data_IF_531817049018
#
_entry.id   IF_531817049018
#
_cell.length_a   1.000
_cell.length_b   1.000
_cell.length_c   1.000
_cell.angle_alpha   90.00
_cell.angle_beta   90.00
_cell.angle_gamma   90.00
#
_symmetry.space_group_name_H-M   'P 1'
#
loop_
_entity.id
_entity.type
_entity.pdbx_description
1 polymer ?
#
# COMPACT_ATOMS: atom_id res chain seq x y z
N UNK A 1 -13.39 -37.73 -20.58
CA UNK A 1 -14.15 -36.90 -20.22
C UNK A 1 -12.69 -35.84 -19.63
N UNK A 2 -13.31 -34.34 -20.42
CA UNK A 2 -11.77 -33.61 -19.75
C UNK A 2 -11.88 -33.20 -18.68
N UNK A 3 -11.53 -33.33 -17.61
CA UNK A 3 -11.06 -32.92 -16.16
C UNK A 3 -10.70 -31.53 -16.30
N UNK A 4 -11.19 -30.81 -15.58
CA UNK A 4 -10.44 -29.39 -15.18
C UNK A 4 -9.24 -29.11 -15.16
N UNK A 5 -8.69 -30.44 -14.75
CA UNK A 5 -7.13 -30.75 -14.68
C UNK A 5 -6.89 -31.04 -16.01
N UNK A 6 -7.07 -30.45 -17.00
CA UNK A 6 -6.47 -30.64 -18.29
C UNK A 6 -5.84 -29.41 -19.08
N UNK A 7 -6.16 -28.42 -18.32
CA UNK A 7 -5.78 -27.24 -18.51
C UNK A 7 -4.64 -26.68 -18.99
N UNK A 8 -3.75 -26.31 -19.50
CA UNK A 8 -2.68 -25.68 -19.97
C UNK A 8 -2.57 -24.87 -18.69
N UNK A 9 -1.38 -24.72 -17.96
CA UNK A 9 -1.14 -24.38 -16.96
C UNK A 9 -1.02 -22.66 -16.57
N UNK A 10 -0.91 -22.12 -18.40
CA UNK A 10 -0.98 -20.65 -18.54
C UNK A 10 -1.99 -19.98 -18.81
N UNK A 11 -3.42 -20.91 -18.54
CA UNK A 11 -4.76 -21.21 -18.99
C UNK A 11 -5.32 -20.89 -18.09
N UNK A 12 -4.63 -21.99 -16.76
CA UNK A 12 -5.09 -21.81 -14.82
C UNK A 12 -4.85 -20.50 -14.61
N UNK A 13 -3.96 -19.85 -14.64
CA UNK A 13 -3.25 -18.66 -14.69
C UNK A 13 -3.76 -17.48 -14.81
N UNK A 14 -4.41 -17.41 -15.92
CA UNK A 14 -5.23 -16.64 -16.13
C UNK A 14 -6.44 -16.43 -16.34
N UNK A 15 -7.11 -17.60 -15.50
CA UNK A 15 -8.52 -17.40 -15.41
C UNK A 15 -8.29 -17.36 -13.78
N UNK A 16 -7.47 -17.50 -13.04
CA UNK A 16 -6.95 -17.40 -11.38
C UNK A 16 -7.32 -15.64 -11.53
N UNK A 17 -6.32 -15.28 -12.56
CA UNK A 17 -5.99 -13.95 -12.53
C UNK A 17 -7.66 -13.29 -12.44
N UNK A 18 -8.98 -13.57 -13.21
CA UNK A 18 -9.72 -13.06 -13.66
C UNK A 18 -11.07 -13.09 -12.41
N UNK A 19 -10.94 -14.82 -11.35
CA UNK A 19 -11.72 -14.70 -10.38
C UNK A 19 -11.39 -13.99 -9.25
N UNK A 20 -12.73 -13.01 -8.99
CA UNK A 20 -12.64 -12.59 -7.61
C UNK A 20 -12.25 -13.24 -6.25
N UNK A 21 -11.09 -12.12 -5.27
CA UNK A 21 -10.18 -12.76 -4.26
C UNK A 21 -11.29 -13.91 -3.37
N UNK A 22 -12.29 -13.13 -3.01
CA UNK A 22 -13.43 -14.01 -2.20
C UNK A 22 -14.06 -15.32 -3.07
N UNK A 23 -13.93 -15.41 -3.98
CA UNK A 23 -14.44 -16.63 -5.03
C UNK A 23 -12.96 -17.42 -4.94
N UNK A 24 -12.11 -17.19 -4.88
CA UNK A 24 -10.43 -18.20 -4.92
C UNK A 24 -10.87 -19.19 -3.79
N UNK A 25 -11.20 -18.77 -2.62
CA UNK A 25 -11.26 -20.20 -1.46
C UNK A 25 -12.50 -21.10 -2.05
N UNK A 26 -13.49 -21.44 -2.93
CA UNK A 26 -14.36 -22.02 -3.36
C UNK A 26 -13.45 -22.87 -4.33
N UNK A 27 -12.68 -22.18 -5.42
CA UNK A 27 -11.91 -22.76 -6.29
C UNK A 27 -11.11 -23.63 -5.91
N UNK A 28 -10.05 -23.12 -5.10
CA UNK A 28 -9.07 -24.01 -4.23
C UNK A 28 -9.62 -24.88 -3.81
N UNK A 29 -10.70 -25.40 -2.84
CA UNK A 29 -11.39 -26.72 -2.84
C UNK A 29 -11.61 -27.94 -3.85
N UNK A 30 -11.32 -27.02 -5.29
CA UNK A 30 -11.87 -27.99 -6.27
C UNK A 30 -10.83 -29.21 -6.81
N UNK A 31 -9.26 -28.92 -6.72
CA UNK A 31 -7.91 -29.53 -6.78
C UNK A 31 -6.91 -28.83 -5.97
N UNK A 32 -5.58 -29.66 -6.12
CA UNK A 32 -4.45 -29.21 -5.67
C UNK A 32 -3.53 -28.18 -6.76
N UNK A 33 -3.80 -28.64 -8.06
CA UNK A 33 -3.18 -28.16 -8.96
C UNK A 33 -3.93 -26.19 -8.81
N UNK A 34 -4.73 -26.34 -8.49
CA UNK A 34 -5.47 -24.96 -8.49
C UNK A 34 -4.88 -23.69 -7.37
N UNK A 35 -5.38 -24.69 -6.34
CA UNK A 35 -4.88 -24.74 -4.78
C UNK A 35 -3.40 -23.73 -5.09
N UNK A 36 -2.05 -24.88 -5.76
CA UNK A 36 -0.96 -24.16 -5.84
C UNK A 36 -0.96 -23.01 -6.48
N UNK A 37 -1.07 -23.23 -7.90
CA UNK A 37 -1.10 -22.21 -8.84
C UNK A 37 -1.87 -20.44 -8.07
N UNK A 38 -3.26 -20.78 -7.30
CA UNK A 38 -4.00 -19.46 -6.52
C UNK A 38 -2.77 -18.68 -5.43
N UNK A 39 -1.81 -19.92 -5.57
CA UNK A 39 -1.17 -18.84 -4.18
C UNK A 39 -0.31 -17.81 -4.87
N UNK A 40 0.33 -18.16 -5.57
CA UNK A 40 1.54 -17.91 -6.81
C UNK A 40 0.74 -16.75 -7.30
N UNK A 41 -0.63 -16.56 -7.99
CA UNK A 41 -1.44 -15.73 -8.68
C UNK A 41 -1.71 -14.39 -7.91
N UNK A 42 -1.70 -14.53 -6.42
CA UNK A 42 -2.18 -13.38 -5.65
C UNK A 42 -1.43 -12.67 -5.03
N UNK A 43 -0.01 -13.34 -4.92
CA UNK A 43 0.92 -12.60 -3.82
C UNK A 43 2.43 -12.74 -4.77
N UNK A 44 2.50 -13.65 -6.11
CA UNK A 44 3.90 -13.39 -6.75
C UNK A 44 3.49 -12.86 -8.00
N UNK A 45 5.04 -12.85 -8.39
CA UNK A 45 5.95 -11.70 -8.98
C UNK A 45 5.22 -11.62 -10.62
N UNK A 46 4.69 -13.27 -10.92
CA UNK A 46 4.20 -13.07 -12.23
C UNK A 46 2.98 -12.51 -12.37
N UNK A 47 2.23 -12.51 -11.09
CA UNK A 47 0.58 -11.96 -11.26
C UNK A 47 0.79 -10.02 -11.72
N UNK A 48 2.10 -9.91 -10.67
CA UNK A 48 2.09 -8.52 -11.10
C UNK A 48 2.63 -7.84 -12.76
N UNK A 49 2.87 -8.89 -13.89
CA UNK A 49 3.71 -8.23 -14.67
C UNK A 49 2.42 -8.06 -15.47
N UNK A 50 1.08 -8.55 -15.38
CA UNK A 50 -0.05 -8.04 -16.30
C UNK A 50 -1.31 -7.32 -15.36
N UNK A 51 -1.34 -7.08 -14.39
CA UNK A 51 -2.11 -6.97 -13.37
C UNK A 51 -1.86 -6.03 -12.65
N UNK A 52 -2.58 -5.14 -12.14
CA UNK A 52 -1.93 -4.44 -10.46
C UNK A 52 -3.78 -4.84 -9.57
N UNK A 53 -3.16 -5.12 -8.21
CA UNK A 53 -4.24 -5.09 -7.44
C UNK A 53 -3.65 -4.44 -6.10
N UNK A 54 -4.34 -3.56 -6.39
CA UNK A 54 -4.33 -2.69 -4.84
C UNK A 54 -5.39 -2.88 -4.25
N UNK A 55 -5.76 -2.22 -3.33
CA UNK A 55 -6.68 -2.21 -1.98
C UNK A 55 -6.44 -0.83 -1.42
N UNK A 56 -7.92 -0.71 -1.69
CA UNK A 56 -8.42 1.07 -1.12
C UNK A 56 -10.06 0.89 0.07
N UNK A 57 -10.08 2.27 0.40
CA UNK A 57 -11.44 1.99 1.05
C UNK A 57 -12.34 3.31 0.40
N UNK A 58 -13.73 3.12 0.17
CA UNK A 58 -14.40 3.90 -0.29
C UNK A 58 -15.41 3.44 0.34
N UNK A 59 -16.12 4.81 0.81
CA UNK A 59 -17.13 4.61 1.58
C UNK A 59 -17.46 3.78 2.80
N UNK A 60 -16.17 3.86 3.70
CA UNK A 60 -16.26 3.20 4.37
C UNK A 60 -15.64 1.62 4.39
N UNK A 61 -15.69 1.33 3.09
CA UNK A 61 -15.86 -0.39 2.55
C UNK A 61 -14.23 -0.64 2.24
N UNK A 62 -13.89 -2.29 2.51
CA UNK A 62 -12.72 -2.31 1.84
C UNK A 62 -13.31 -2.87 0.52
N UNK A 63 -12.06 -2.23 -0.83
CA UNK A 63 -12.39 -2.58 -2.21
C UNK A 63 -11.10 -3.52 -2.59
N UNK A 64 -11.52 -3.89 -3.54
CA UNK A 64 -9.87 -4.39 -4.69
C UNK A 64 -10.03 -3.29 -5.58
N UNK A 65 -9.00 -2.85 -6.01
CA UNK A 65 -8.73 -2.59 -7.03
C UNK A 65 -8.17 -3.22 -8.00
N UNK A 66 -8.97 -4.09 -9.32
CA UNK A 66 -7.78 -4.36 -10.39
C UNK A 66 -7.93 -3.58 -11.41
N UNK A 67 -6.37 -3.80 -11.93
CA UNK A 67 -6.46 -2.86 -12.97
C UNK A 67 -5.59 -3.83 -13.90
N UNK A 68 -6.23 -4.43 -14.63
CA UNK A 68 -5.81 -5.36 -15.73
C UNK A 68 -5.36 -5.02 -17.41
N UNK A 69 -4.47 -5.35 -17.93
CA UNK A 69 -4.35 -4.71 -19.68
C UNK A 69 -3.93 -5.47 -20.24
N UNK A 70 -5.13 -5.01 -21.30
CA UNK A 70 -5.17 -6.59 -22.54
C UNK A 70 -3.56 -6.39 -23.21
N UNK A 71 -2.89 -7.38 -23.71
CA UNK A 71 -2.35 -7.28 -24.35
C UNK A 71 -2.54 -7.79 -26.04
N UNK A 72 -2.38 -7.08 -26.76
CA UNK A 72 -1.97 -6.54 -28.27
C UNK A 72 -3.20 -6.65 -28.98
N UNK A 73 -3.07 -6.01 -29.63
CA UNK A 73 -3.92 -5.62 -31.53
C UNK A 73 -5.22 -4.93 -30.88
N UNK A 74 -5.69 -3.70 -30.60
CA UNK A 74 -5.87 -2.78 -31.60
C UNK A 74 -5.69 -1.34 -30.83
N UNK A 75 -6.01 -0.29 -31.23
CA UNK A 75 -5.39 1.38 -30.97
C UNK A 75 -6.43 1.73 -30.01
N UNK A 76 -5.82 1.32 -29.14
CA UNK A 76 -7.14 2.17 -27.59
C UNK A 76 -6.56 1.45 -26.24
N UNK A 77 -5.71 1.71 -25.83
CA UNK A 77 -4.90 1.45 -24.21
C UNK A 77 -5.95 1.43 -23.67
N UNK A 78 -6.99 0.42 -23.50
CA UNK A 78 -8.12 0.78 -22.47
C UNK A 78 -7.73 -0.11 -21.68
N UNK A 79 -7.19 0.84 -20.55
CA UNK A 79 -7.27 0.26 -18.45
C UNK A 79 -8.56 -0.41 -18.60
N UNK A 80 -8.84 -1.44 -18.16
CA UNK A 80 -10.12 -2.42 -17.65
C UNK A 80 -9.65 -2.20 -16.24
N UNK A 81 -10.58 -0.79 -15.47
CA UNK A 81 -10.21 -0.75 -14.01
C UNK A 81 -11.74 -1.86 -13.71
N UNK A 82 -11.36 -2.65 -12.81
CA UNK A 82 -12.42 -3.47 -11.91
C UNK A 82 -12.43 -3.05 -10.51
N UNK A 83 -13.25 -2.72 -10.08
CA UNK A 83 -13.51 -2.29 -8.44
C UNK A 83 -14.00 -3.16 -7.63
N UNK A 84 -13.82 -4.22 -6.90
CA UNK A 84 -14.63 -5.38 -6.60
C UNK A 84 -14.82 -4.85 -4.60
N UNK A 85 -15.99 -4.55 -4.56
CA UNK A 85 -16.21 -4.46 -2.90
C UNK A 85 -16.05 -6.08 -2.35
N UNK A 86 -15.19 -6.41 -1.59
CA UNK A 86 -14.56 -7.59 -0.79
C UNK A 86 -15.66 -7.67 0.10
N UNK A 87 -16.36 -8.27 0.03
CA UNK A 87 -17.67 -8.56 1.30
C UNK A 87 -17.88 -8.51 2.83
N UNK A 88 -16.44 -9.01 3.67
CA UNK A 88 -16.11 -9.61 4.53
C UNK A 88 -16.49 -8.52 5.71
N UNK A 89 -16.42 -7.44 5.98
CA UNK A 89 -16.21 -6.42 6.57
C UNK A 89 -17.43 -5.28 6.33
N UNK A 90 -18.55 -5.90 5.68
CA UNK A 90 -19.42 -4.41 5.14
C UNK A 90 -20.47 -3.56 6.28
N UNK A 91 -20.33 -4.49 7.48
CA UNK A 91 -20.88 -4.00 8.88
C UNK A 91 -20.32 -2.81 9.05
N UNK A 92 -18.78 -2.64 9.07
CA UNK A 92 -17.75 -2.09 9.61
C UNK A 92 -17.05 -0.66 8.66
N UNK A 93 -17.27 0.34 9.34
CA UNK A 93 -16.64 1.60 9.16
C UNK A 93 -15.13 0.90 8.98
N UNK A 94 -14.44 1.21 7.75
CA UNK A 94 -12.93 1.11 7.84
C UNK A 94 -12.70 2.76 7.62
N UNK A 95 -11.61 3.03 7.86
CA UNK A 95 -11.20 4.25 7.71
C UNK A 95 -10.00 4.58 6.69
N UNK A 96 -9.11 3.39 6.99
CA UNK A 96 -7.97 2.99 6.21
C UNK A 96 -7.23 1.82 6.26
N UNK A 97 -6.80 1.68 4.82
CA UNK A 97 -6.25 -0.11 4.63
C UNK A 97 -4.78 -0.20 4.33
N UNK A 98 -3.72 -0.38 5.04
CA UNK A 98 -2.71 -1.28 4.74
C UNK A 98 -2.70 -2.07 4.02
N UNK A 99 -1.59 -2.59 3.56
CA UNK A 99 -1.10 -3.78 2.56
C UNK A 99 0.23 -4.61 2.37
N UNK A 100 0.06 -5.37 3.21
CA UNK A 100 2.12 -6.45 3.17
C UNK A 100 1.38 -7.60 3.43
N UNK A 101 2.34 -7.86 2.35
CA UNK A 101 2.87 -9.57 1.96
C UNK A 101 1.86 -10.54 2.06
N UNK A 102 0.51 -10.09 1.56
CA UNK A 102 -0.57 -10.46 1.44
C UNK A 102 -2.00 -10.39 2.70
N UNK A 103 -1.27 -9.88 3.64
CA UNK A 103 -2.18 -9.37 4.47
C UNK A 103 -2.64 -7.98 5.00
N UNK A 104 -3.80 -7.39 5.11
CA UNK A 104 -4.84 -6.27 5.22
C UNK A 104 -4.76 -6.33 6.72
N UNK A 105 -4.13 -4.44 7.26
CA UNK A 105 -4.49 -4.01 8.22
C UNK A 105 -5.35 -3.27 7.36
N UNK A 106 -6.78 -3.32 8.70
CA UNK A 106 -7.50 -2.21 8.28
C UNK A 106 -8.05 -2.02 10.02
N UNK A 107 -8.08 -0.14 9.95
CA UNK A 107 -8.32 0.38 10.64
C UNK A 107 -9.34 0.97 11.07
N UNK A 108 -9.88 0.55 12.41
CA UNK A 108 -11.59 1.31 12.42
C UNK A 108 -11.26 2.64 13.52
N UNK A 109 -12.57 3.70 13.70
CA UNK A 109 -12.19 4.08 15.04
C UNK A 109 -11.25 4.80 15.56
N UNK A 110 -10.15 4.81 14.58
CA UNK A 110 -8.51 5.22 14.07
C UNK A 110 -7.89 4.23 15.29
N UNK A 111 -8.78 3.51 16.27
CA UNK A 111 -8.06 3.10 16.95
C UNK A 111 -8.17 1.41 17.56
N UNK A 112 -8.64 1.01 16.49
CA UNK A 112 -9.57 -0.59 16.33
C UNK A 112 -8.65 -1.67 15.30
N UNK A 113 -8.43 -2.44 15.32
CA UNK A 113 -7.12 -2.98 13.96
C UNK A 113 -8.12 -4.11 14.08
N UNK A 114 -8.26 -4.29 12.54
CA UNK A 114 -8.21 -5.38 12.16
C UNK A 114 -6.96 -6.40 11.29
N UNK A 115 -6.55 -7.51 11.58
CA UNK A 115 -5.73 -7.82 10.03
C UNK A 115 -6.79 -8.88 9.73
N UNK A 116 -6.69 -8.96 8.49
CA UNK A 116 -7.61 -9.10 6.89
C UNK A 116 -6.93 -10.48 6.56
N UNK A 117 -6.56 -11.55 6.33
CA UNK A 117 -6.62 -12.36 5.26
C UNK A 117 -7.69 -12.11 4.59
N UNK A 118 -7.17 -11.61 2.94
CA UNK A 118 -8.27 -12.26 2.01
C UNK A 118 -8.43 -12.95 1.25
N UNK A 119 -7.18 -13.35 0.87
CA UNK A 119 -7.18 -14.74 0.76
C UNK A 119 -7.66 -16.13 1.07
N UNK A 120 -7.11 -16.37 2.37
CA UNK A 120 -7.81 -17.04 3.61
C UNK A 120 -9.58 -16.55 3.76
N UNK A 121 -10.15 -15.43 3.74
CA UNK A 121 -11.00 -14.86 4.64
C UNK A 121 -10.83 -15.05 5.76
N UNK A 122 -9.58 -14.84 5.85
CA UNK A 122 -9.65 -14.87 8.02
C UNK A 122 -9.22 -13.43 8.68
N UNK A 123 -9.88 -13.13 9.60
CA UNK A 123 -9.85 -12.01 10.15
C UNK A 123 -8.89 -12.30 11.97
N UNK A 124 -8.56 -11.37 11.89
CA UNK A 124 -8.28 -11.09 13.42
C UNK A 124 -7.99 -9.76 14.01
N UNK A 125 -9.15 -9.92 15.14
CA UNK A 125 -8.86 -8.58 16.10
C UNK A 125 -7.10 -7.78 16.44
N UNK A 126 -6.73 -6.86 16.58
CA UNK A 126 -5.44 -6.46 17.31
C UNK A 126 -5.92 -6.20 18.41
N UNK A 127 -5.33 -6.52 19.76
CA UNK A 127 -6.16 -5.84 21.28
C UNK A 127 -5.29 -4.33 20.85
N UNK A 128 -6.02 -3.24 22.01
CA UNK A 128 -5.46 -2.53 22.00
C UNK A 128 -3.90 -2.12 22.69
N UNK A 129 -3.88 -0.93 22.29
CA UNK A 129 -1.68 -0.67 22.67
C UNK A 129 -2.35 -0.26 24.41
N UNK A 130 -0.84 -0.27 24.86
CA UNK A 130 -0.75 0.02 26.48
C UNK A 130 -1.18 1.47 26.63
N UNK A 131 -1.17 2.34 25.58
CA UNK A 131 -1.46 3.99 25.53
C UNK A 131 -2.62 3.82 24.65
N UNK A 132 -3.85 5.12 25.11
CA UNK A 132 -4.54 5.43 24.22
C UNK A 132 -4.29 6.07 22.82
N UNK A 133 -4.86 5.44 21.82
CA UNK A 133 -4.89 5.87 20.54
C UNK A 133 -5.14 7.37 20.48
N UNK A 134 -4.15 8.11 19.80
CA UNK A 134 -4.87 9.51 19.99
C UNK A 134 -4.77 10.32 18.70
N UNK A 135 -5.23 11.04 18.25
CA UNK A 135 -6.06 11.85 16.79
C UNK A 135 -4.94 11.87 15.82
N UNK A 136 -3.26 12.12 15.92
CA UNK A 136 -2.61 12.59 15.04
C UNK A 136 -1.76 11.18 15.04
N UNK A 137 -1.80 10.19 15.91
CA UNK A 137 -1.03 8.76 15.61
C UNK A 137 -1.12 8.31 14.04
N UNK A 138 -0.33 7.59 13.97
CA UNK A 138 0.24 7.45 12.37
C UNK A 138 0.86 5.77 12.45
N UNK A 139 0.61 5.32 11.92
CA UNK A 139 0.85 4.04 11.81
C UNK A 139 1.30 3.38 10.17
N UNK A 140 1.75 2.09 10.22
CA UNK A 140 2.75 1.67 9.09
C UNK A 140 2.75 -0.46 9.72
N UNK A 141 2.44 -0.72 8.19
CA UNK A 141 2.29 -2.41 8.18
C UNK A 141 3.18 -2.92 7.13
N UNK A 142 4.21 -3.85 7.82
CA UNK A 142 5.23 -4.29 7.46
C UNK A 142 5.18 -5.80 7.95
N UNK A 143 6.26 -6.77 7.15
CA UNK A 143 6.15 -7.68 6.67
C UNK A 143 7.99 -7.88 7.06
N UNK A 144 7.98 -8.78 8.35
CA UNK A 144 9.98 -8.47 8.53
C UNK A 144 9.97 -10.46 7.73
N UNK A 145 11.11 -10.20 6.55
CA UNK A 145 10.99 -11.21 6.22
C UNK A 145 12.10 -12.53 6.56
N UNK A 146 13.04 -11.69 7.38
CA UNK A 146 13.41 -12.58 8.20
C UNK A 146 13.43 -13.11 9.49
N UNK A 147 12.55 -12.44 9.61
CA UNK A 147 11.46 -13.05 11.00
C UNK A 147 10.65 -13.60 10.61
N UNK A 148 9.45 -13.78 9.04
CA UNK A 148 8.84 -14.12 9.04
C UNK A 148 7.74 -13.85 9.89
N UNK A 149 7.54 -12.30 10.37
CA UNK A 149 6.45 -11.69 11.23
C UNK A 149 6.14 -10.69 10.77
N UNK A 150 4.92 -10.33 10.83
CA UNK A 150 4.26 -9.21 10.63
C UNK A 150 4.41 -8.02 11.82
N UNK A 151 4.20 -6.90 11.10
CA UNK A 151 4.29 -6.13 12.34
C UNK A 151 3.72 -4.73 12.48
N UNK A 152 2.82 -3.97 13.39
CA UNK A 152 2.64 -2.59 13.05
C UNK A 152 3.43 -2.10 14.14
N UNK A 153 4.13 -0.44 13.42
CA UNK A 153 4.75 0.31 13.89
C UNK A 153 3.63 1.61 13.97
N UNK A 154 3.78 2.17 14.94
CA UNK A 154 2.61 2.95 15.53
C UNK A 154 3.85 4.17 15.90
N UNK A 155 3.25 5.27 15.51
CA UNK A 155 4.24 6.58 15.65
C UNK A 155 3.28 7.68 16.74
N UNK A 156 3.23 7.67 18.04
CA UNK A 156 2.87 7.88 19.17
C UNK A 156 3.02 9.46 19.50
N UNK A 157 1.88 10.36 18.90
CA UNK A 157 1.83 11.81 19.03
C UNK A 157 0.96 11.99 20.15
N UNK A 158 1.65 13.58 20.75
CA UNK A 158 0.64 14.04 21.96
C UNK A 158 -0.12 14.89 21.41
N UNK A 159 -1.19 15.61 21.84
CA UNK A 159 -2.62 16.44 21.42
C UNK A 159 -1.61 17.35 21.01
N UNK A 160 -0.39 18.10 21.26
CA UNK A 160 0.22 19.55 20.80
C UNK A 160 1.16 18.70 19.37
N UNK A 161 0.87 17.93 19.19
CA UNK A 161 1.03 17.00 17.52
C UNK A 161 2.85 16.91 17.85
N UNK A 162 2.89 16.44 19.13
CA UNK A 162 4.83 16.36 19.23
C UNK A 162 4.75 14.70 19.42
N UNK A 163 5.60 14.31 18.40
CA UNK A 163 6.19 12.88 18.52
C UNK A 163 6.80 12.35 19.80
N UNK A 164 6.32 11.56 20.47
CA UNK A 164 6.62 10.98 21.98
C UNK A 164 7.60 10.13 21.90
N UNK A 165 7.24 8.93 21.04
CA UNK A 165 7.16 7.58 21.49
C UNK A 165 6.69 6.87 19.79
N UNK A 166 7.70 5.77 19.74
CA UNK A 166 6.98 4.15 18.94
C UNK A 166 6.80 2.96 19.75
N UNK A 167 5.64 2.68 19.12
CA UNK A 167 4.98 1.31 19.82
C UNK A 167 4.86 -0.08 18.42
N UNK A 168 5.28 -1.10 18.74
CA UNK A 168 5.25 -1.81 17.55
C UNK A 168 4.61 -3.18 18.43
N UNK A 169 3.51 -3.80 17.47
CA UNK A 169 3.01 -4.79 17.27
C UNK A 169 3.07 -5.72 16.61
N UNK A 170 4.10 -7.09 17.69
CA UNK A 170 4.39 -8.17 17.37
C UNK A 170 3.23 -9.38 16.93
N UNK A 171 3.24 -9.61 15.72
CA UNK A 171 2.25 -10.60 15.39
C UNK A 171 2.51 -12.50 16.16
N UNK A 172 3.68 -12.99 16.37
CA UNK A 172 4.15 -14.11 17.11
C UNK A 172 4.16 -13.84 18.79
N UNK A 173 4.31 -13.33 19.13
CA UNK A 173 3.81 -12.89 20.57
C UNK A 173 2.91 -12.27 20.83
N UNK A 174 2.30 -11.77 19.99
CA UNK A 174 0.74 -11.12 19.92
C UNK A 174 0.74 -9.59 21.08
N UNK A 175 1.70 -9.04 21.08
CA UNK A 175 1.68 -8.17 21.99
C UNK A 175 2.03 -6.91 21.53
N UNK A 176 1.78 -5.78 22.00
CA UNK A 176 2.56 -4.41 21.43
C UNK A 176 4.01 -4.11 22.45
N UNK A 177 4.68 -3.36 22.26
CA UNK A 177 5.87 -2.75 22.86
C UNK A 177 6.43 -1.47 22.71
N UNK A 178 7.12 -0.78 23.47
CA UNK A 178 7.40 0.78 23.23
C UNK A 178 8.73 -0.02 22.84
N UNK A 179 9.62 0.97 21.73
CA UNK A 179 10.97 1.47 21.24
C UNK A 179 11.43 2.07 22.02
N UNK A 180 12.43 1.98 22.71
CA UNK A 180 13.53 2.60 23.44
C UNK A 180 14.06 2.87 22.33
N UNK A 181 13.84 3.83 21.79
CA UNK A 181 14.41 5.05 20.53
C UNK A 181 13.71 6.32 21.22
N UNK A 182 14.63 7.04 21.68
CA UNK A 182 14.04 8.51 21.43
C UNK A 182 13.36 9.55 20.39
N UNK A 183 12.28 9.52 19.81
CA UNK A 183 11.67 10.43 18.48
C UNK A 183 12.85 11.51 18.72
N UNK A 184 13.40 11.94 17.51
CA UNK A 184 13.88 13.31 16.73
C UNK A 184 12.67 14.41 17.09
N UNK A 185 12.59 14.94 18.10
CA UNK A 185 12.05 16.21 18.31
C UNK A 185 11.72 16.83 17.07
N UNK A 186 12.48 17.07 16.52
CA UNK A 186 12.12 17.94 15.04
C UNK A 186 11.52 16.96 13.98
N UNK A 187 10.69 15.48 14.37
CA UNK A 187 10.49 15.07 12.94
C UNK A 187 8.66 14.98 12.88
N UNK A 188 8.24 15.65 11.83
CA UNK A 188 7.17 15.96 11.44
C UNK A 188 6.97 14.73 10.25
N UNK A 189 5.83 13.35 10.61
CA UNK A 189 5.58 12.46 10.05
C UNK A 189 4.24 12.81 9.60
N UNK A 190 3.75 12.62 8.19
CA UNK A 190 2.56 13.24 7.34
C UNK A 190 1.72 12.67 7.20
N UNK A 191 2.65 11.38 6.12
CA UNK A 191 1.81 10.31 5.97
C UNK A 191 2.21 9.03 6.51
N UNK A 192 0.94 7.67 6.29
CA UNK A 192 1.63 6.34 6.66
C UNK A 192 2.53 5.96 5.70
N UNK A 193 3.06 5.14 6.17
CA UNK A 193 4.73 4.63 5.53
C UNK A 193 4.37 3.65 5.00
N UNK A 194 5.10 2.90 3.73
CA UNK A 194 5.00 2.02 3.33
C UNK A 194 6.03 1.01 3.55
N UNK A 195 5.91 -0.32 3.30
CA UNK A 195 6.81 -1.99 3.44
C UNK A 195 7.52 -1.95 2.55
N UNK A 196 8.79 -2.41 1.97
CA UNK A 196 9.67 -2.66 1.13
C UNK A 196 10.38 -3.38 1.33
N UNK A 197 10.82 -4.80 1.05
CA UNK A 197 11.60 -5.65 1.01
C UNK A 197 12.03 -5.72 3.01
N UNK A 198 10.96 -5.47 3.46
CA UNK A 198 11.27 -5.66 4.88
C UNK A 198 11.25 -4.43 5.53
N UNK A 199 12.01 -3.43 4.83
CA UNK A 199 12.19 -2.10 5.61
C UNK A 199 11.17 -1.31 5.39
N UNK A 200 10.59 -0.15 6.13
CA UNK A 200 9.60 0.83 6.29
C UNK A 200 10.13 2.08 6.18
N UNK A 201 9.60 2.66 4.81
CA UNK A 201 9.64 3.97 4.36
C UNK A 201 8.47 5.30 4.70
N UNK A 202 8.78 5.99 5.41
CA UNK A 202 7.95 7.57 5.40
C UNK A 202 8.66 8.40 4.87
N UNK A 203 7.63 10.32 4.69
CA UNK A 203 7.48 10.91 4.25
C UNK A 203 7.93 11.83 5.86
N UNK A 204 8.82 12.11 5.90
CA UNK A 204 8.98 12.94 7.09
C UNK A 204 9.77 14.42 7.12
N UNK A 205 9.36 16.05 7.62
CA UNK A 205 10.51 16.89 8.00
C UNK A 205 10.83 16.99 8.66
N UNK A 206 12.12 17.78 8.64
CA UNK A 206 13.10 17.71 9.85
C UNK A 206 13.36 19.23 9.66
N UNK A 207 12.91 19.80 11.17
CA UNK A 207 14.10 21.55 11.20
C UNK A 207 15.52 21.19 11.01
N UNK A 208 16.08 20.24 11.14
CA UNK A 208 17.57 19.99 11.21
C UNK A 208 18.22 19.21 10.11
N UNK A 209 18.39 20.16 9.02
CA UNK A 209 19.16 19.56 7.60
C UNK A 209 20.38 19.43 7.96
N UNK A 210 20.65 17.49 8.17
CA UNK A 210 21.97 17.02 8.15
C UNK A 210 22.55 16.06 9.10
N UNK A 211 21.56 15.85 10.07
CA UNK A 211 21.59 14.51 11.19
C UNK A 211 20.98 13.13 10.41
N UNK A 212 21.82 12.16 10.66
CA UNK A 212 22.23 10.96 9.92
C UNK A 212 20.65 9.95 9.93
N UNK A 213 20.51 9.98 10.23
CA UNK A 213 18.99 9.07 9.70
C UNK A 213 17.87 9.10 8.80
N UNK A 214 17.86 10.31 8.28
CA UNK A 214 16.55 11.02 6.96
C UNK A 214 17.19 10.73 5.88
N UNK A 215 16.92 10.22 4.29
CA UNK A 215 17.14 10.25 3.09
C UNK A 215 16.17 11.29 2.55
N UNK A 216 17.18 12.31 1.49
CA UNK A 216 16.48 13.22 0.96
C UNK A 216 15.44 12.80 0.12
N UNK A 217 14.32 12.95 -0.20
CA UNK A 217 13.33 13.11 -1.37
C UNK A 217 14.31 13.80 -2.28
N UNK A 218 13.77 13.46 -4.03
CA UNK A 218 14.53 14.02 -4.64
C UNK A 218 14.58 15.55 -5.12
N UNK A 219 13.26 15.98 -4.19
CA UNK A 219 13.20 17.30 -4.47
C UNK A 219 13.23 17.99 -3.15
N UNK A 220 13.67 19.53 -2.72
CA UNK A 220 13.29 20.67 -1.98
C UNK A 220 11.97 20.91 -2.12
N UNK A 221 11.57 21.01 -0.35
CA UNK A 221 10.15 21.35 -0.02
C UNK A 221 10.15 22.69 0.69
N UNK A 222 8.83 23.51 1.05
CA UNK A 222 8.34 24.04 1.84
C UNK A 222 7.19 23.39 2.74
N UNK A 223 6.82 22.72 2.33
CA UNK A 223 5.58 22.18 2.66
C UNK A 223 5.64 20.38 2.28
N UNK A 224 5.03 19.50 2.96
CA UNK A 224 4.63 17.95 2.82
C UNK A 224 3.44 17.97 2.41
N UNK A 225 2.31 18.65 2.61
CA UNK A 225 0.99 18.40 2.72
C UNK A 225 0.65 17.98 0.98
N UNK A 226 1.66 17.95 0.50
CA UNK A 226 1.06 17.10 -0.69
C UNK A 226 2.17 15.86 -1.72
N UNK A 227 2.64 14.98 -0.71
CA UNK A 227 3.74 13.95 -0.75
C UNK A 227 2.30 12.45 -0.36
N UNK A 228 2.59 11.45 -1.48
CA UNK A 228 2.04 10.23 -1.59
C UNK A 228 3.33 9.70 -1.46
N UNK A 229 3.26 8.16 -0.87
CA UNK A 229 4.57 7.00 -1.16
C UNK A 229 3.95 5.83 -1.61
N UNK A 230 4.29 4.98 -2.58
CA UNK A 230 3.61 3.68 -2.72
C UNK A 230 4.92 3.03 -2.98
N UNK A 231 4.74 1.76 -3.09
CA UNK A 231 5.54 1.03 -3.90
C UNK A 231 5.49 0.50 -6.01
N UNK A 232 5.94 0.15 -6.10
CA UNK A 232 6.31 -0.03 -7.61
C UNK A 232 6.90 -1.62 -7.66
N UNK A 233 5.92 -2.63 -8.14
CA UNK A 233 6.35 -3.94 -7.92
C UNK A 233 7.06 -4.97 -6.68
N UNK A 234 6.60 -3.96 -5.94
CA UNK A 234 7.27 -4.50 -4.67
C UNK A 234 9.07 -4.92 -4.25
N UNK A 235 9.63 -3.64 -5.29
CA UNK A 235 11.10 -4.00 -5.92
C UNK A 235 11.45 -2.33 -5.92
N UNK A 236 10.53 -1.23 -6.01
CA UNK A 236 10.87 -0.11 -5.70
C UNK A 236 10.20 0.94 -5.21
N UNK A 237 10.86 2.17 -4.45
CA UNK A 237 9.63 3.02 -4.41
C UNK A 237 8.77 3.61 -5.06
N UNK A 238 8.00 4.63 -4.99
CA UNK A 238 7.58 5.59 -6.00
C UNK A 238 6.62 6.86 -5.09
N UNK A 239 6.97 8.47 -5.12
CA UNK A 239 6.81 9.26 -4.91
C UNK A 239 5.95 10.16 -5.91
N UNK A 240 4.76 10.21 -5.28
CA UNK A 240 3.83 11.45 -6.23
C UNK A 240 3.79 12.47 -5.49
N UNK A 241 4.51 13.59 -5.81
CA UNK A 241 4.32 14.59 -5.13
C UNK A 241 3.64 15.87 -6.65
N UNK A 242 2.76 16.74 -5.43
CA UNK A 242 1.91 17.90 -6.10
C UNK A 242 2.53 19.43 -5.78
N UNK A 243 2.79 20.04 -6.33
CA UNK A 243 3.21 21.57 -6.50
C UNK A 243 2.54 22.56 -7.17
N UNK A 244 1.99 23.21 -6.64
CA UNK A 244 0.36 24.13 -7.28
C UNK A 244 0.03 23.30 -8.35
N UNK A 245 -0.39 23.43 -9.46
CA UNK A 245 -0.55 23.02 -10.98
C UNK A 245 0.18 21.93 -11.28
N UNK A 246 0.91 21.37 -10.47
CA UNK A 246 2.25 20.35 -10.98
C UNK A 246 2.53 19.52 -10.24
N UNK A 247 1.66 18.26 -10.85
CA UNK A 247 1.93 16.71 -10.34
C UNK A 247 3.02 16.14 -11.17
N UNK A 248 4.03 15.50 -10.18
CA UNK A 248 5.11 15.02 -10.43
C UNK A 248 5.29 13.38 -9.88
N UNK A 249 5.60 12.20 -10.62
CA UNK A 249 5.66 11.08 -9.73
C UNK A 249 7.47 10.75 -10.27
N UNK A 250 8.44 10.80 -9.09
CA UNK A 250 9.66 10.10 -9.04
C UNK A 250 9.33 8.56 -8.59
N UNK A 251 10.70 7.51 -9.24
CA UNK A 251 10.77 6.10 -9.18
C UNK A 251 12.57 5.98 -8.48
N UNK A 252 12.41 5.48 -7.18
CA UNK A 252 14.01 5.10 -7.02
C UNK A 252 14.34 4.15 -8.04
N UNK A 253 15.85 4.70 -8.62
CA UNK A 253 16.28 3.52 -9.27
C UNK A 253 17.82 2.90 -8.24
N UNK A 254 17.70 3.16 -7.28
CA UNK A 254 18.57 2.35 -6.26
C UNK A 254 18.19 2.72 -4.85
N UNK A 255 18.18 1.82 -3.93
CA UNK A 255 18.07 1.32 -2.53
C UNK A 255 19.06 0.72 -1.68
N UNK A 256 20.06 1.55 -1.16
CA UNK A 256 20.76 1.18 -0.23
C UNK A 256 20.65 1.44 1.56
N UNK A 257 20.94 0.87 2.10
CA UNK A 257 21.10 1.68 3.56
C UNK A 257 21.44 2.81 3.52
N UNK A 258 22.88 3.19 3.36
CA UNK A 258 23.88 4.25 2.79
C UNK A 258 23.11 5.43 1.90
N UNK A 259 21.74 5.15 0.90
CA UNK A 259 21.68 5.59 0.27
C UNK A 259 20.72 5.65 -0.83
N UNK A 260 19.88 6.69 -1.25
CA UNK A 260 18.59 6.51 -2.57
C UNK A 260 18.55 7.57 -3.45
N UNK A 261 18.30 6.83 -4.51
CA UNK A 261 18.76 7.43 -5.71
C UNK A 261 16.99 7.43 -5.93
N UNK A 262 16.96 8.41 -7.27
CA UNK A 262 15.63 8.52 -7.94
C UNK A 262 15.58 9.23 -9.20
N UNK A 263 14.97 8.70 -9.70
CA UNK A 263 14.82 9.58 -11.67
C UNK A 263 12.91 9.87 -11.28
N UNK A 264 12.86 10.74 -11.90
CA UNK A 264 11.41 11.31 -12.63
C UNK A 264 10.68 10.62 -13.98
N UNK A 265 9.81 9.87 -12.82
CA UNK A 265 8.79 9.38 -13.98
C UNK A 265 8.25 9.74 -15.07
N UNK A 266 7.22 10.86 -14.48
CA UNK A 266 6.54 11.25 -15.02
C UNK A 266 6.09 13.09 -14.16
N UNK A 267 5.81 13.87 -15.50
CA UNK A 267 5.31 15.48 -14.86
C UNK A 267 4.16 15.53 -15.43
N UNK A 268 2.99 16.44 -15.14
CA UNK A 268 1.19 16.38 -15.57
C UNK A 268 1.09 17.83 -15.01
N UNK A 269 1.01 18.53 -16.39
CA UNK A 269 0.34 20.40 -15.89
C UNK A 269 -1.19 19.94 -15.61
N UNK A 270 -1.76 20.31 -13.92
CA UNK A 270 -2.77 19.73 -13.81
C UNK A 270 -4.38 21.22 -14.55
N UNK A 271 -3.33 22.26 -14.87
CA UNK A 271 -4.12 23.53 -14.90
C UNK A 271 -5.26 23.19 -16.33
N UNK A 272 -5.03 22.50 -17.29
CA UNK A 272 -6.21 21.85 -18.12
C UNK A 272 -7.10 20.70 -17.96
N UNK A 273 -6.84 19.66 -17.08
CA UNK A 273 -7.53 19.08 -16.22
C UNK A 273 -8.24 19.21 -15.20
N UNK A 274 -8.28 20.61 -14.16
CA UNK A 274 -9.56 20.93 -13.13
C UNK A 274 -10.32 21.98 -13.65
N UNK A 275 -11.25 21.44 -14.04
CA UNK A 275 -12.53 22.35 -13.97
C UNK A 275 -12.71 22.45 -12.53
N UNK A 276 -12.00 21.84 -12.03
CA UNK A 276 -12.57 22.43 -10.48
C UNK A 276 -10.88 23.13 -9.38
N UNK A 277 -12.21 23.90 -8.78
CA UNK A 277 -11.59 24.87 -8.35
C UNK A 277 -10.57 24.75 -6.78
N UNK A 278 -10.08 23.02 -6.72
CA UNK A 278 -9.92 23.20 -5.72
C UNK A 278 -8.60 22.09 -5.59
N UNK A 279 -7.24 22.39 -4.61
CA UNK A 279 -5.81 21.42 -4.71
C UNK A 279 -6.57 19.72 -4.38
N UNK A 280 -6.24 19.23 -5.06
CA UNK A 280 -6.12 17.80 -4.76
C UNK A 280 -5.49 17.34 -3.30
N UNK A 281 -7.03 16.83 -2.48
CA UNK A 281 -6.45 17.08 -1.41
C UNK A 281 -5.62 15.44 -1.26
N UNK A 282 -4.46 15.78 -1.06
CA UNK A 282 -3.52 14.28 -0.67
C UNK A 282 -3.50 13.30 0.29
N UNK A 283 -4.49 14.11 1.06
CA UNK A 283 -5.06 12.98 2.16
C UNK A 283 -5.74 11.90 1.66
N UNK A 284 -5.90 11.68 0.81
CA UNK A 284 -7.32 10.68 0.46
C UNK A 284 -6.47 9.99 -0.79
N UNK A 285 -5.14 9.94 -1.03
CA UNK A 285 -4.58 9.45 -2.28
C UNK A 285 -3.93 8.27 -2.45
N UNK A 286 -3.97 7.52 -3.43
CA UNK A 286 -3.27 6.58 -3.73
C UNK A 286 -2.76 6.44 -5.33
N UNK A 287 -1.71 5.92 -5.89
CA UNK A 287 -1.30 5.83 -7.25
C UNK A 287 -0.27 4.42 -7.15
N UNK A 288 -0.52 3.86 -8.62
CA UNK A 288 -0.04 3.22 -9.21
C UNK A 288 0.73 3.40 -10.38
N UNK A 289 1.97 2.78 -10.53
CA UNK A 289 2.48 3.00 -11.93
C UNK A 289 3.22 1.55 -12.50
N UNK A 290 2.67 1.74 -14.16
CA UNK A 290 3.62 0.51 -14.45
C UNK A 290 4.75 1.12 -15.54
N UNK A 291 5.59 0.93 -14.98
CA UNK A 291 7.30 1.14 -16.08
C UNK A 291 7.25 1.00 -17.24
N UNK A 292 6.76 -0.57 -17.14
CA UNK A 292 7.07 -1.48 -18.92
C UNK A 292 6.14 -0.33 -19.81
N UNK A 293 4.79 -0.06 -19.48
CA UNK A 293 3.97 0.91 -20.39
C UNK A 293 3.39 1.98 -20.30
N UNK A 294 4.69 3.13 -19.39
CA UNK A 294 5.01 4.35 -19.20
C UNK A 294 3.60 5.26 -18.46
N UNK A 295 2.85 4.23 -17.84
CA UNK A 295 1.98 5.18 -17.71
C UNK A 295 1.64 5.20 -15.82
N UNK A 296 1.07 6.20 -15.42
CA UNK A 296 0.38 6.18 -14.08
C UNK A 296 -1.37 6.53 -14.06
N UNK A 297 -1.92 5.26 -13.12
CA UNK A 297 -3.16 5.75 -12.54
C UNK A 297 -3.12 6.55 -10.88
N UNK A 298 -3.98 7.79 -10.78
CA UNK A 298 -4.24 8.46 -9.77
C UNK A 298 -5.39 8.45 -9.01
N UNK A 299 -6.32 7.80 -8.07
CA UNK A 299 -7.20 8.36 -7.55
C UNK A 299 -7.32 8.15 -5.77
N UNK A 300 -8.25 9.20 -5.94
CA UNK A 300 -8.87 9.60 -3.98
C UNK A 300 -9.34 8.26 -3.82
N UNK A 301 -9.14 7.91 -2.43
CA UNK A 301 -10.14 6.88 -1.55
C UNK A 301 -11.12 7.62 -0.30
#
# INVERSE_FOLDING_TARGET
MTTMSNLPEELVREILSRVPLTSLRKLRCTCRTWNALSKTQVFGKEAARNQFLGFTVINGRVCSLRLGFQGIHNEGDLVHKSTKKISKLDHTNIEKVFHSDGLLLCVRNRSNFVVWNPYLGQTRCIPPASSDFRFYDMFCFGYDKNNRNHKILRFCYDNDESLFCFEWFDFKTSSWRVLDIEPDVDLDVYRSGVSLKGNTYFVAQTNRPGERFWRPLPFHYDAVEHVVLSCVREEKLAVLYQIENTMEIWITTKIEYDDVSWSKFLEVEMTPLNGFDYDFDTETESFFIDEDKKFAVVWCN
#
